data_IF_875577593708
#
_entry.id   IF_875577593708
#
_cell.length_a   1.000
_cell.length_b   1.000
_cell.length_c   1.000
_cell.angle_alpha   90.00
_cell.angle_beta   90.00
_cell.angle_gamma   90.00
#
_symmetry.space_group_name_H-M   'P 1'
#
loop_
_entity.id
_entity.type
_entity.pdbx_description
1 polymer ?
#
# COMPACT_ATOMS: atom_id res chain seq x y z
N UNK A 1 3.83 -26.51 -41.15
CA UNK A 1 4.50 -25.24 -40.09
C UNK A 1 5.62 -25.70 -39.42
N UNK A 2 6.44 -25.09 -39.80
CA UNK A 2 8.23 -24.35 -38.69
C UNK A 2 7.93 -24.27 -37.94
N UNK A 3 8.27 -24.84 -36.62
CA UNK A 3 7.95 -24.87 -35.01
C UNK A 3 9.39 -23.46 -35.11
N UNK A 4 9.22 -22.49 -34.61
CA UNK A 4 10.01 -21.49 -34.64
C UNK A 4 11.03 -22.12 -33.64
N UNK A 5 12.31 -21.74 -34.19
CA UNK A 5 13.81 -22.08 -33.30
C UNK A 5 14.02 -21.01 -32.31
N UNK A 6 14.45 -21.96 -31.21
CA UNK A 6 14.95 -21.45 -29.84
C UNK A 6 14.94 -20.33 -29.63
N UNK A 7 15.82 -19.39 -30.76
CA UNK A 7 16.13 -18.66 -30.97
C UNK A 7 15.35 -16.95 -30.95
N UNK A 8 14.39 -17.72 -32.08
CA UNK A 8 13.19 -16.59 -32.76
C UNK A 8 12.10 -16.53 -31.41
N UNK A 9 11.55 -17.66 -30.29
CA UNK A 9 11.24 -17.82 -29.37
C UNK A 9 11.40 -16.44 -28.38
N UNK A 10 13.03 -16.96 -28.19
CA UNK A 10 13.51 -15.85 -27.09
C UNK A 10 13.36 -14.07 -27.67
N UNK A 11 14.13 -14.06 -28.94
CA UNK A 11 13.91 -12.72 -29.66
C UNK A 11 12.17 -12.27 -29.94
N UNK A 12 11.23 -12.97 -29.81
CA UNK A 12 9.73 -13.13 -29.82
C UNK A 12 9.54 -12.80 -28.09
N UNK A 13 9.89 -12.75 -26.99
CA UNK A 13 10.27 -12.99 -25.42
C UNK A 13 10.68 -11.43 -25.16
N UNK A 14 11.86 -11.51 -25.33
CA UNK A 14 12.67 -9.75 -25.35
C UNK A 14 11.30 -8.45 -25.45
N UNK A 15 10.83 -8.94 -27.02
CA UNK A 15 10.08 -8.19 -27.48
C UNK A 15 8.51 -7.71 -26.99
N UNK A 16 8.23 -8.52 -26.15
CA UNK A 16 7.02 -8.52 -25.52
C UNK A 16 7.33 -8.26 -24.25
N UNK A 17 8.43 -8.71 -23.31
CA UNK A 17 8.86 -7.63 -22.08
C UNK A 17 9.38 -6.11 -22.12
N UNK A 18 9.85 -5.82 -23.53
CA UNK A 18 10.25 -4.67 -23.32
C UNK A 18 8.83 -4.06 -24.11
N UNK A 19 8.01 -4.34 -24.27
CA UNK A 19 6.61 -4.20 -24.60
C UNK A 19 5.89 -3.31 -23.41
N UNK A 20 5.83 -4.51 -22.46
CA UNK A 20 5.34 -4.79 -21.50
C UNK A 20 5.94 -3.68 -20.10
N UNK A 21 7.06 -3.26 -20.53
CA UNK A 21 8.04 -2.30 -19.84
C UNK A 21 7.54 -1.26 -20.06
N UNK A 22 7.29 -0.56 -21.68
CA UNK A 22 7.03 0.66 -21.63
C UNK A 22 5.16 1.06 -21.66
N UNK A 23 4.70 0.01 -21.32
CA UNK A 23 2.99 -0.23 -21.08
C UNK A 23 3.43 0.47 -19.33
N UNK A 24 4.21 -0.29 -18.84
CA UNK A 24 4.23 0.03 -17.24
C UNK A 24 4.88 1.53 -17.07
N UNK A 25 5.71 2.09 -17.74
CA UNK A 25 6.24 3.18 -17.89
C UNK A 25 5.50 4.52 -18.11
N UNK A 26 4.28 4.16 -19.23
CA UNK A 26 2.98 4.57 -19.65
C UNK A 26 2.19 4.89 -18.92
N UNK A 27 2.15 3.93 -18.03
CA UNK A 27 0.53 3.86 -16.60
C UNK A 27 1.35 4.92 -15.38
N UNK A 28 2.54 4.72 -15.23
CA UNK A 28 3.57 5.28 -14.39
C UNK A 28 3.70 6.72 -14.22
N UNK A 29 3.38 7.12 -15.74
CA UNK A 29 3.50 8.40 -16.34
C UNK A 29 1.85 9.32 -16.13
N UNK A 30 1.14 8.54 -16.65
CA UNK A 30 -0.49 9.01 -16.28
C UNK A 30 -0.66 9.18 -14.90
N UNK A 31 -0.33 8.26 -13.86
CA UNK A 31 -0.42 8.20 -12.69
C UNK A 31 0.62 9.06 -11.96
N UNK A 32 1.31 9.88 -12.04
CA UNK A 32 2.36 11.33 -12.08
C UNK A 32 1.14 12.28 -12.75
N UNK A 33 0.69 12.24 -14.19
CA UNK A 33 0.40 13.51 -14.66
C UNK A 33 -1.01 13.52 -14.09
N UNK A 34 -2.13 12.67 -13.47
CA UNK A 34 -3.22 12.82 -12.38
C UNK A 34 -2.51 13.33 -10.91
N UNK A 35 -1.64 12.67 -10.61
CA UNK A 35 -0.89 13.50 -8.86
C UNK A 35 -0.85 15.02 -9.70
N UNK A 36 -0.11 15.04 -10.74
CA UNK A 36 0.43 16.87 -10.68
C UNK A 36 -0.84 17.78 -11.23
N UNK A 37 -1.85 17.25 -11.99
CA UNK A 37 -3.17 17.61 -12.57
C UNK A 37 -3.81 18.17 -11.45
N UNK A 38 -4.17 17.03 -9.96
CA UNK A 38 -4.66 17.16 -8.94
C UNK A 38 -4.37 18.39 -8.02
N UNK A 39 -2.64 18.48 -8.55
CA UNK A 39 -1.94 19.45 -7.67
C UNK A 39 -2.29 20.61 -8.30
N UNK A 40 -2.38 20.66 -9.54
CA UNK A 40 -2.43 21.97 -10.76
C UNK A 40 -3.93 22.94 -10.53
N UNK A 41 -4.66 22.02 -10.22
CA UNK A 41 -6.04 22.26 -10.11
C UNK A 41 -6.53 22.99 -8.98
N UNK A 42 -5.25 22.94 -7.84
CA UNK A 42 -5.55 23.76 -6.82
C UNK A 42 -5.24 25.41 -6.32
N UNK A 43 -4.52 25.22 -7.67
CA UNK A 43 -3.77 26.99 -8.61
C UNK A 43 -2.86 27.14 -7.38
N UNK A 44 -2.37 26.51 -6.58
CA UNK A 44 -1.36 27.15 -5.65
C UNK A 44 -0.24 26.30 -6.28
N UNK A 45 1.10 26.69 -6.44
CA UNK A 45 2.73 25.87 -6.36
C UNK A 45 3.03 25.71 -5.33
N UNK A 46 1.89 24.69 -4.25
CA UNK A 46 2.65 24.29 -3.07
C UNK A 46 3.50 23.41 -2.77
N UNK A 47 5.29 23.50 -2.25
CA UNK A 47 6.14 22.52 -2.28
C UNK A 47 5.33 21.07 -1.90
N UNK A 48 5.87 20.08 -2.91
CA UNK A 48 5.38 18.66 -2.16
C UNK A 48 5.53 18.28 -0.63
N UNK A 49 6.44 19.02 -0.39
CA UNK A 49 6.69 18.77 1.75
C UNK A 49 5.22 19.25 2.06
N UNK A 50 5.34 20.90 1.63
CA UNK A 50 4.15 21.78 2.32
C UNK A 50 2.69 20.78 2.47
N UNK A 51 2.57 20.31 1.07
CA UNK A 51 1.44 19.37 0.35
C UNK A 51 1.34 18.46 1.89
N UNK A 52 2.28 17.23 1.81
CA UNK A 52 2.14 16.01 2.63
C UNK A 52 2.00 16.40 3.96
N UNK A 53 2.85 17.55 4.48
CA UNK A 53 2.26 18.35 5.92
C UNK A 53 0.85 18.71 6.33
N UNK A 54 0.65 19.27 5.19
CA UNK A 54 -1.11 19.44 5.38
C UNK A 54 -2.09 18.22 5.40
N UNK A 55 -1.59 17.29 4.50
CA UNK A 55 -2.58 16.36 4.51
C UNK A 55 -2.19 15.68 5.63
N UNK A 56 -1.29 15.37 6.23
CA UNK A 56 -0.67 15.16 7.19
C UNK A 56 -1.53 15.53 8.71
N UNK A 57 -1.72 16.96 8.56
CA UNK A 57 -2.64 17.62 9.26
C UNK A 57 -3.72 17.74 9.57
N UNK A 58 -4.33 17.66 8.04
CA UNK A 58 -5.85 17.63 7.87
C UNK A 58 -5.96 16.06 8.51
N UNK A 59 -5.38 15.24 8.60
CA UNK A 59 -5.56 13.39 8.74
C UNK A 59 -5.70 13.29 10.36
N UNK A 60 -4.74 14.00 10.76
CA UNK A 60 -4.80 13.80 12.36
C UNK A 60 -6.22 14.86 13.17
N UNK A 61 -6.24 15.90 12.40
CA UNK A 61 -7.75 16.45 12.80
C UNK A 61 -9.08 15.79 12.63
N UNK A 62 -9.35 14.72 11.32
CA UNK A 62 -10.15 14.06 11.22
C UNK A 62 -10.17 12.80 11.70
N UNK A 63 -8.94 12.36 12.29
CA UNK A 63 -8.54 11.09 13.42
C UNK A 63 -9.23 10.95 14.97
N UNK A 64 -9.11 12.76 15.31
CA UNK A 64 -9.28 13.13 16.30
C UNK A 64 -10.73 13.45 16.67
N UNK A 65 -11.68 13.89 15.78
CA UNK A 65 -13.08 13.70 15.47
C UNK A 65 -13.65 12.29 15.22
N UNK A 66 -12.52 11.12 14.58
CA UNK A 66 -13.32 9.60 14.13
C UNK A 66 -13.26 9.42 15.65
N UNK A 67 -12.48 9.50 16.52
CA UNK A 67 -12.26 8.39 17.92
C UNK A 67 -13.10 9.52 18.72
N UNK A 68 -13.18 10.66 18.68
CA UNK A 68 -13.85 11.15 19.59
C UNK A 68 -15.92 11.18 19.71
N UNK A 69 -16.09 10.69 18.73
CA UNK A 69 -16.94 10.61 18.08
C UNK A 69 -17.61 8.76 18.38
N UNK A 70 -17.61 8.39 19.35
CA UNK A 70 -17.60 6.96 19.32
C UNK A 70 -18.13 6.66 20.58
N UNK A 71 -19.24 6.00 20.81
CA UNK A 71 -19.74 5.44 22.31
C UNK A 71 -19.05 5.25 23.12
N UNK A 72 -19.03 5.08 24.24
CA UNK A 72 -18.02 4.85 25.20
C UNK A 72 -18.02 3.26 25.59
N UNK A 73 -18.72 2.26 25.29
CA UNK A 73 -19.34 1.18 25.46
C UNK A 73 -17.71 0.19 24.28
N UNK A 74 -17.84 0.96 23.44
CA UNK A 74 -16.99 0.77 21.99
C UNK A 74 -15.44 1.09 21.91
N UNK A 75 -15.21 1.62 23.00
CA UNK A 75 -13.55 1.99 23.39
C UNK A 75 -12.54 0.92 22.76
N UNK A 76 -12.95 0.01 24.04
CA UNK A 76 -11.89 -1.68 23.91
C UNK A 76 -11.66 -2.08 22.05
N UNK A 77 -13.08 -2.60 21.74
CA UNK A 77 -13.29 -2.77 20.34
C UNK A 77 -12.74 -1.62 19.32
N UNK A 78 -12.82 -0.27 19.67
CA UNK A 78 -12.02 0.63 18.82
C UNK A 78 -10.56 0.60 18.80
N UNK A 79 -9.62 0.16 20.01
CA UNK A 79 -8.62 0.21 20.42
C UNK A 79 -7.86 -1.06 20.00
N UNK A 80 -8.96 -2.29 19.37
CA UNK A 80 -8.77 -3.37 18.47
C UNK A 80 -8.67 -2.72 17.18
N UNK A 81 -9.67 -2.48 16.62
CA UNK A 81 -9.67 -1.42 15.33
C UNK A 81 -7.97 -0.87 14.87
N UNK A 82 -8.18 0.05 15.72
CA UNK A 82 -6.70 0.74 15.60
C UNK A 82 -5.67 0.11 15.27
N UNK A 83 -4.99 -0.92 16.25
CA UNK A 83 -4.16 -2.08 16.08
C UNK A 83 -4.11 -2.17 14.82
N UNK A 84 -5.31 -3.21 14.20
CA UNK A 84 -5.50 -3.61 12.77
C UNK A 84 -5.31 -2.40 11.97
N UNK A 85 -5.42 -1.46 11.86
CA UNK A 85 -5.46 -0.33 10.79
C UNK A 85 -3.83 0.25 11.05
N UNK A 86 -3.28 0.20 12.01
CA UNK A 86 -1.89 0.61 12.17
C UNK A 86 -1.16 -0.24 11.01
N UNK A 87 -1.72 -1.61 10.57
CA UNK A 87 -0.64 -2.06 9.71
C UNK A 87 -0.84 -1.72 7.82
N UNK A 88 -0.97 -0.89 7.98
CA UNK A 88 -0.77 0.37 7.07
C UNK A 88 0.54 0.07 6.25
N UNK A 89 1.56 -0.11 7.40
CA UNK A 89 3.05 -0.59 7.16
C UNK A 89 3.04 -1.66 6.30
N UNK A 90 2.48 -3.05 5.75
CA UNK A 90 2.30 -3.48 4.96
C UNK A 90 2.52 -3.03 3.08
N UNK A 91 2.06 -1.66 2.85
CA UNK A 91 2.13 -1.05 1.61
C UNK A 91 3.66 -0.86 1.91
N UNK A 92 4.50 -0.51 2.77
CA UNK A 92 5.78 -0.48 2.65
C UNK A 92 6.84 -1.65 2.74
N UNK A 93 6.62 -3.06 3.26
CA UNK A 93 6.88 -3.94 3.17
C UNK A 93 6.63 -4.92 1.59
N UNK A 94 5.12 -4.58 1.38
CA UNK A 94 5.52 -5.21 -0.41
C UNK A 94 6.11 -4.20 -1.13
N UNK A 95 6.05 -3.04 -1.30
CA UNK A 95 7.17 -1.96 -1.80
C UNK A 95 8.89 -2.92 -1.79
N UNK A 96 9.17 -3.35 -0.41
CA UNK A 96 10.56 -3.38 -0.11
C UNK A 96 10.80 -4.78 -0.75
N UNK A 97 9.56 -5.86 -0.69
CA UNK A 97 9.59 -7.45 -1.13
C UNK A 97 9.90 -6.95 -2.67
N UNK A 98 9.24 -5.50 -3.53
CA UNK A 98 9.31 -5.85 -5.12
C UNK A 98 10.63 -4.81 -5.39
N UNK A 99 11.09 -4.78 -4.56
CA UNK A 99 12.69 -4.37 -5.11
C UNK A 99 13.51 -4.98 -6.34
N UNK A 100 13.73 -4.59 -7.80
CA UNK A 100 14.65 -5.72 -8.40
C UNK A 100 15.99 -5.76 -7.94
N UNK A 101 16.00 -7.08 -8.31
CA UNK A 101 17.72 -7.78 -7.96
C UNK A 101 18.80 -7.14 -8.72
N UNK A 102 18.63 -6.30 -9.53
CA UNK A 102 19.49 -5.59 -10.14
C UNK A 102 19.95 -3.99 -9.34
N UNK A 103 18.93 -3.96 -8.56
CA UNK A 103 19.03 -2.57 -8.11
C UNK A 103 20.08 -2.26 -6.78
N UNK A 104 21.56 -2.95 -7.09
CA UNK A 104 22.83 -2.45 -6.72
C UNK A 104 23.03 -3.43 -5.13
N UNK A 105 23.85 -3.22 -4.81
CA UNK A 105 24.25 -3.82 -3.18
C UNK A 105 23.53 -3.62 -1.89
N UNK A 106 22.59 -4.14 -1.66
CA UNK A 106 21.70 -4.09 -0.72
C UNK A 106 20.44 -4.70 -0.69
N UNK A 107 19.87 -5.26 -2.58
CA UNK A 107 18.37 -5.45 -2.92
C UNK A 107 18.05 -7.01 -2.25
N UNK A 108 19.12 -7.43 -2.24
CA UNK A 108 18.71 -8.78 -1.15
C UNK A 108 18.13 -8.74 -0.18
N UNK A 109 19.34 -7.50 1.17
CA UNK A 109 18.99 -7.77 2.13
C UNK A 109 17.48 -6.69 2.53
N UNK A 110 16.77 -5.96 1.73
CA UNK A 110 15.53 -5.09 1.18
C UNK A 110 14.75 -6.56 0.99
N UNK A 111 14.78 -7.10 0.27
CA UNK A 111 13.71 -8.35 -0.27
C UNK A 111 13.67 -8.87 1.11
N UNK A 112 14.94 -9.08 1.84
CA UNK A 112 14.57 -10.26 3.09
C UNK A 112 13.70 -9.42 4.29
N UNK A 113 13.94 -8.38 4.50
CA UNK A 113 13.72 -7.15 5.34
C UNK A 113 12.00 -7.30 5.06
N UNK A 114 11.85 -7.02 3.61
CA UNK A 114 10.55 -6.50 3.28
C UNK A 114 9.75 -8.03 3.23
N UNK A 115 10.28 -9.12 3.34
CA UNK A 115 9.47 -10.21 4.03
C UNK A 115 8.96 -10.49 4.94
N UNK A 116 9.68 -10.08 5.74
CA UNK A 116 9.73 -10.35 7.36
C UNK A 116 8.74 -9.57 7.97
N UNK A 117 8.73 -8.27 7.56
CA UNK A 117 7.87 -6.97 7.61
C UNK A 117 6.25 -7.06 7.29
N UNK A 118 6.59 -8.17 5.82
CA UNK A 118 5.43 -8.50 5.09
C UNK A 118 4.84 -9.35 5.76
N UNK A 119 5.68 -10.45 6.53
CA UNK A 119 4.69 -12.07 7.44
C UNK A 119 4.17 -11.17 8.74
N UNK A 120 4.81 -10.08 9.38
CA UNK A 120 4.20 -9.68 10.77
C UNK A 120 3.26 -8.67 10.53
N UNK A 121 3.09 -8.20 9.05
CA UNK A 121 2.07 -7.12 9.09
C UNK A 121 0.70 -7.85 8.65
N UNK A 122 0.79 -8.79 7.76
CA UNK A 122 -0.52 -9.67 7.90
C UNK A 122 -0.87 -10.69 9.12
N UNK A 123 0.21 -11.12 10.33
CA UNK A 123 -0.17 -11.23 11.50
C UNK A 123 -1.24 -10.04 12.40
N UNK A 124 -0.69 -9.07 11.95
CA UNK A 124 -1.23 -7.79 12.66
C UNK A 124 -2.68 -7.51 11.85
N UNK A 125 -2.95 -7.61 10.89
CA UNK A 125 -4.07 -7.28 9.85
C UNK A 125 -4.61 -8.49 10.22
N UNK A 126 -4.36 -9.96 10.51
CA UNK A 126 -5.53 -10.86 10.80
C UNK A 126 -5.54 -11.11 12.04
N UNK A 127 -5.07 -10.87 12.74
CA UNK A 127 -5.12 -11.33 14.45
C UNK A 127 -5.77 -9.59 14.96
N UNK A 128 -6.28 -8.49 14.49
CA UNK A 128 -6.20 -7.08 14.61
C UNK A 128 -7.71 -7.53 14.26
N UNK A 129 -8.07 -7.81 13.19
CA UNK A 129 -9.75 -8.10 12.43
C UNK A 129 -10.26 -9.23 13.18
N UNK A 130 -9.61 -10.01 13.54
CA UNK A 130 -10.80 -11.32 14.13
C UNK A 130 -11.12 -11.79 15.84
N UNK A 131 -9.88 -10.68 16.44
CA UNK A 131 -10.28 -10.10 17.90
C UNK A 131 -11.25 -9.29 18.05
N UNK A 132 -11.26 -7.63 16.70
CA UNK A 132 -12.02 -6.97 16.43
C UNK A 132 -13.65 -8.04 16.75
N UNK A 133 -13.66 -8.81 15.44
CA UNK A 133 -14.88 -9.02 15.03
C UNK A 133 -15.32 -10.15 16.46
N UNK A 134 -14.42 -10.93 16.91
CA UNK A 134 -14.93 -11.67 18.28
C UNK A 134 -15.59 -10.55 19.74
N UNK A 135 -15.12 -9.15 20.02
CA UNK A 135 -15.35 -8.89 20.30
C UNK A 135 -16.79 -7.68 19.99
N UNK A 136 -16.71 -7.21 18.89
CA UNK A 136 -18.16 -7.34 18.05
C UNK A 136 -18.90 -7.74 18.14
N UNK A 137 -19.00 -9.10 18.13
CA UNK A 137 -20.01 -10.16 18.37
C UNK A 137 -20.39 -10.57 19.50
N UNK A 138 -19.82 -10.13 20.52
CA UNK A 138 -20.76 -10.08 21.75
C UNK A 138 -21.62 -8.81 22.14
N UNK A 139 -21.53 -8.08 21.41
CA UNK A 139 -22.62 -7.08 21.45
C UNK A 139 -23.93 -7.17 20.61
N UNK A 140 -23.65 -8.26 19.59
CA UNK A 140 -24.97 -8.83 18.77
C UNK A 140 -26.02 -9.00 19.92
N UNK A 141 -27.52 -8.51 19.87
CA UNK A 141 -28.45 -9.42 21.04
C UNK A 141 -28.64 -11.19 19.78
N UNK A 142 -28.67 -11.79 21.05
CA UNK A 142 -29.07 -13.19 20.61
C UNK A 142 -30.45 -13.34 19.94
N UNK A 143 -30.69 -13.47 18.67
CA UNK A 143 -31.96 -14.01 17.92
C UNK A 143 -31.85 -15.47 18.52
#
# INVERSE_FOLDING_TARGET
MANPTPDQIADQAQNLANAAKTLSDSVKTQADQFAAAAHAATGLSIDPFVYTIAIFALAVFVGYYVVWSVTPALHTPLMSVTNAISSVIVVGALLSVGVDTASGDGAGWARIFGFIALALACVNIFGGFLVTERMLAMYKKKG
#
